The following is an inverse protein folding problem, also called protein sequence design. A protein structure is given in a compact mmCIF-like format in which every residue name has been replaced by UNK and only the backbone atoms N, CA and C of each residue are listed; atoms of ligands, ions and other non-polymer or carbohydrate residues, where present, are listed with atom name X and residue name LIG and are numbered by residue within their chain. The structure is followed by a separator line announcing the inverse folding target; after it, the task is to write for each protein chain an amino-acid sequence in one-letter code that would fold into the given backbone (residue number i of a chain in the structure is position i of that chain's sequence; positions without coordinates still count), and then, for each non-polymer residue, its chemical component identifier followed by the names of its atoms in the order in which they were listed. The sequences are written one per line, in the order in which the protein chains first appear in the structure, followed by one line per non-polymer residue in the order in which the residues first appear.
data_IF_800383193809
#
_entry.id   IF_800383193809
#
_cell.length_a   1.000
_cell.length_b   1.000
_cell.length_c   1.000
_cell.angle_alpha   90.00
_cell.angle_beta   90.00
_cell.angle_gamma   90.00
#
_symmetry.space_group_name_H-M   'P 1'
#
loop_
_entity.id
_entity.type
_entity.pdbx_description
1 polymer ?
#
# COMPACT_ATOMS: atom_id res chain seq x y z
N UNK A 1 17.78 -15.77 11.06
CA UNK A 1 17.40 -15.39 12.21
C UNK A 1 16.68 -13.59 12.24
N UNK A 2 17.77 -12.88 11.89
CA UNK A 2 17.50 -11.57 11.79
C UNK A 2 15.70 -11.34 11.29
N UNK A 3 15.80 -11.62 9.68
CA UNK A 3 14.61 -11.32 8.94
C UNK A 3 13.65 -11.92 9.31
N UNK A 4 13.46 -13.33 10.26
CA UNK A 4 12.22 -13.80 11.10
C UNK A 4 11.93 -13.12 12.39
N UNK A 5 13.27 -12.92 13.05
CA UNK A 5 13.01 -11.63 13.73
C UNK A 5 12.33 -10.20 14.03
N UNK A 6 12.40 -9.44 12.37
CA UNK A 6 11.45 -8.55 12.02
C UNK A 6 10.58 -8.92 11.46
N UNK A 7 10.04 -9.80 10.80
CA UNK A 7 8.80 -10.00 10.82
C UNK A 7 7.81 -10.62 11.81
N UNK A 8 8.25 -11.76 12.98
CA UNK A 8 7.33 -11.80 13.49
C UNK A 8 7.51 -10.37 14.57
N UNK A 9 8.43 -9.10 14.85
CA UNK A 9 8.26 -7.67 15.45
C UNK A 9 7.45 -7.08 14.62
N UNK A 10 6.99 -7.01 13.75
CA UNK A 10 6.24 -6.30 12.75
C UNK A 10 5.23 -6.76 12.88
N UNK A 11 4.60 -7.75 13.10
CA UNK A 11 3.38 -8.49 12.82
C UNK A 11 2.90 -8.33 14.48
N UNK A 12 3.74 -8.19 15.53
CA UNK A 12 3.13 -7.54 16.57
C UNK A 12 2.96 -6.05 17.09
N UNK A 13 3.34 -5.46 16.22
CA UNK A 13 3.40 -4.17 15.79
C UNK A 13 2.20 -3.69 14.94
N UNK A 14 1.84 -4.24 13.95
CA UNK A 14 0.92 -4.39 13.19
C UNK A 14 -1.02 -4.32 13.94
N UNK A 15 -0.35 -5.39 14.68
CA UNK A 15 -1.86 -5.70 15.59
C UNK A 15 -1.96 -4.84 16.39
N UNK A 16 -1.00 -4.21 17.08
CA UNK A 16 -1.23 -3.49 18.76
C UNK A 16 -1.22 -2.14 18.06
N UNK A 17 -0.82 -1.66 17.10
CA UNK A 17 -1.48 -0.35 15.98
C UNK A 17 -2.97 -0.42 15.76
N UNK A 18 -3.03 -1.39 14.90
CA UNK A 18 -4.47 -1.67 14.45
C UNK A 18 -5.43 -2.22 15.47
N UNK A 19 -5.39 -2.51 16.75
CA UNK A 19 -6.22 -2.36 17.82
C UNK A 19 -6.42 -0.90 18.73
N UNK A 20 -6.35 -0.03 18.02
CA UNK A 20 -6.08 1.29 19.11
C UNK A 20 -6.77 2.18 17.77
N UNK A 21 -7.50 1.63 16.53
CA UNK A 21 -7.66 2.72 15.86
C UNK A 21 -9.18 2.83 16.13
N UNK A 22 -10.15 4.17 16.05
CA UNK A 22 -11.28 4.15 16.21
C UNK A 22 -12.25 3.89 15.19
N UNK A 23 -13.25 2.97 15.55
CA UNK A 23 -14.39 2.92 14.31
C UNK A 23 -14.41 3.35 12.77
N UNK A 24 -14.50 4.94 13.04
CA UNK A 24 -14.61 5.71 12.20
C UNK A 24 -13.41 5.63 11.42
N UNK A 25 -12.68 5.27 11.58
CA UNK A 25 -11.28 4.94 10.74
C UNK A 25 -11.15 4.05 10.06
N UNK A 26 -12.20 2.96 10.59
CA UNK A 26 -12.07 1.42 10.04
C UNK A 26 -12.15 1.38 8.53
N UNK A 27 -12.99 1.97 7.88
CA UNK A 27 -12.41 1.87 6.28
C UNK A 27 -11.55 2.99 5.47
N UNK A 28 -11.15 4.36 5.77
CA UNK A 28 -10.02 4.78 5.23
C UNK A 28 -8.72 3.78 5.78
N UNK A 29 -8.75 2.67 6.64
CA UNK A 29 -7.48 2.03 7.47
C UNK A 29 -7.59 1.38 6.36
N UNK A 30 -8.47 0.40 5.63
CA UNK A 30 -8.39 -0.49 5.01
C UNK A 30 -8.26 0.20 3.43
N UNK A 31 -8.64 0.82 3.29
CA UNK A 31 -8.16 1.97 1.94
C UNK A 31 -6.56 1.95 2.10
N UNK A 32 -6.48 2.90 3.52
CA UNK A 32 -4.68 3.16 3.64
C UNK A 32 -3.89 1.52 3.55
N UNK A 33 -4.10 0.47 4.07
CA UNK A 33 -3.56 -0.54 4.01
C UNK A 33 -3.43 -1.28 3.03
N UNK A 34 -4.25 -1.37 1.99
CA UNK A 34 -4.51 -1.45 0.20
C UNK A 34 -3.71 -0.78 -0.49
N UNK A 35 -3.42 0.42 -0.10
CA UNK A 35 -2.15 1.29 -0.51
C UNK A 35 -0.62 1.40 -0.17
N UNK A 36 -0.93 0.66 0.70
CA UNK A 36 0.77 0.21 1.60
C UNK A 36 1.40 -1.15 0.63
N UNK A 37 -0.06 -2.07 0.88
CA UNK A 37 0.49 -3.29 -0.46
C UNK A 37 0.84 -3.14 -1.13
N UNK A 38 0.53 -1.99 -2.08
CA UNK A 38 1.11 -0.96 -3.49
C UNK A 38 3.24 -1.31 -3.45
N UNK A 39 3.73 -1.73 -2.13
CA UNK A 39 5.13 -2.38 -1.95
C UNK A 39 5.62 -3.26 -2.85
N UNK A 40 4.60 -3.87 -3.54
CA UNK A 40 4.66 -5.22 -4.53
C UNK A 40 5.54 -4.52 -5.57
N UNK A 41 5.23 -3.12 -6.44
CA UNK A 41 5.52 -2.32 -6.86
C UNK A 41 7.41 -2.32 -7.64
N UNK A 42 8.03 -2.27 -6.11
CA UNK A 42 9.17 -2.67 -5.40
C UNK A 42 10.15 -4.30 -6.52
N UNK A 43 9.11 -5.15 -5.99
CA UNK A 43 9.51 -6.35 -6.39
C UNK A 43 9.01 -5.86 -7.92
N UNK A 44 8.05 -5.74 -8.62
CA UNK A 44 7.77 -5.11 -10.04
C UNK A 44 9.08 -4.91 -11.06
N UNK A 45 9.30 -3.66 -10.65
CA UNK A 45 10.26 -3.17 -10.96
C UNK A 45 11.67 -3.99 -11.30
N UNK A 46 12.73 -4.39 -9.90
CA UNK A 46 13.32 -5.32 -9.51
C UNK A 46 13.20 -6.77 -10.71
N UNK A 47 12.08 -6.98 -11.05
CA UNK A 47 12.09 -8.30 -11.52
C UNK A 47 12.21 -7.90 -13.03
N UNK A 48 11.15 -6.73 -13.38
CA UNK A 48 11.04 -6.14 -15.20
C UNK A 48 12.69 -5.80 -15.53
N UNK A 49 13.46 -5.46 -14.58
CA UNK A 49 14.78 -5.20 -15.22
C UNK A 49 15.92 -6.56 -15.30
N UNK A 50 15.71 -7.56 -14.97
CA UNK A 50 16.31 -8.88 -14.99
C UNK A 50 16.82 -9.40 -15.98
N UNK A 51 15.94 -9.37 -17.62
CA UNK A 51 15.81 -9.73 -18.76
C UNK A 51 15.62 -11.41 -18.32
N UNK A 52 14.86 -12.33 -19.59
CA UNK A 52 14.44 -13.15 -19.11
C UNK A 52 13.57 -13.45 -20.68
N UNK A 53 13.96 -13.14 -21.61
CA UNK A 53 12.76 -13.02 -22.64
C UNK A 53 11.90 -12.44 -23.02
N UNK A 54 10.93 -12.37 -24.68
CA UNK A 54 9.91 -11.79 -24.51
C UNK A 54 8.72 -11.90 -23.69
N UNK A 55 8.23 -13.23 -23.16
CA UNK A 55 7.53 -13.39 -22.14
C UNK A 55 7.81 -12.39 -20.36
N UNK A 56 8.83 -13.15 -20.31
CA UNK A 56 9.50 -12.32 -19.12
C UNK A 56 9.50 -10.93 -18.97
N UNK A 57 9.92 -9.97 -20.05
CA UNK A 57 9.17 -8.95 -20.31
C UNK A 57 8.08 -8.14 -20.56
N UNK A 58 7.08 -8.84 -20.93
CA UNK A 58 6.34 -8.65 -21.51
C UNK A 58 4.87 -8.83 -19.89
N UNK A 59 5.59 -9.48 -19.11
CA UNK A 59 5.03 -10.31 -17.43
C UNK A 59 5.71 -9.12 -16.63
N UNK A 60 7.06 -8.68 -16.78
CA UNK A 60 7.30 -7.43 -15.81
C UNK A 60 6.70 -6.55 -16.28
N UNK A 61 6.37 -6.10 -17.82
CA UNK A 61 6.12 -4.73 -18.00
C UNK A 61 3.96 -4.49 -17.14
N UNK A 62 3.68 -6.13 -17.49
CA UNK A 62 1.70 -5.93 -17.04
C UNK A 62 2.11 -5.75 -15.39
N UNK A 63 3.44 -6.12 -14.39
CA UNK A 63 3.27 -6.38 -13.16
C UNK A 63 3.76 -5.00 -12.29
N UNK A 64 4.38 -4.32 -13.37
CA UNK A 64 4.39 -2.99 -13.14
C UNK A 64 3.71 -1.72 -13.17
N UNK A 65 2.66 -2.24 -13.97
CA UNK A 65 1.83 -1.44 -14.57
C UNK A 65 0.49 -1.57 -13.62
N UNK A 66 0.07 -2.99 -13.05
CA UNK A 66 -0.93 -3.54 -12.06
C UNK A 66 -0.35 -2.80 -10.61
N UNK A 67 1.06 -2.70 -10.71
CA UNK A 67 1.34 -2.43 -9.57
C UNK A 67 1.56 -0.95 -9.12
N UNK A 68 1.40 -0.07 -10.26
CA UNK A 68 1.25 1.17 -10.34
C UNK A 68 -0.19 1.40 -9.63
N UNK A 69 -1.32 0.84 -10.72
CA UNK A 69 -2.17 1.29 -10.39
C UNK A 69 -3.01 0.87 -9.03
N UNK A 70 -2.36 -0.31 -8.06
CA UNK A 70 -2.44 -0.53 -6.50
C UNK A 70 -2.09 0.65 -5.77
N UNK A 71 -0.85 1.04 -5.97
CA UNK A 71 -0.44 2.23 -5.30
C UNK A 71 -0.79 3.50 -5.71
N UNK A 72 -1.10 4.55 -6.53
CA UNK A 72 -1.85 5.39 -7.21
C UNK A 72 -3.17 5.27 -6.75
N UNK A 73 -4.29 4.39 -7.01
CA UNK A 73 -5.55 4.10 -6.85
C UNK A 73 -5.76 4.25 -5.18
N UNK A 74 -4.90 3.47 -4.19
CA UNK A 74 -4.90 3.39 -3.11
C UNK A 74 -4.33 4.53 -2.40
N UNK A 75 -3.36 5.12 -3.08
CA UNK A 75 -3.50 6.72 -1.81
C UNK A 75 -4.57 7.76 -2.63
N UNK A 76 -4.48 7.78 -3.66
CA UNK A 76 -6.26 8.51 -3.90
C UNK A 76 -7.17 8.23 -3.74
N UNK A 77 -7.68 6.91 -3.63
CA UNK A 77 -9.39 6.60 -3.18
C UNK A 77 -8.65 7.16 -0.77
N UNK A 78 -7.40 6.85 -0.59
CA UNK A 78 -7.82 6.85 0.83
C UNK A 78 -7.31 8.72 1.13
N UNK A 79 -6.46 9.46 0.25
CA UNK A 79 -6.89 10.85 0.54
C UNK A 79 -8.11 11.17 0.69
N UNK A 80 -8.86 10.96 -0.41
CA UNK A 80 -10.31 11.34 -0.72
C UNK A 80 -11.16 10.96 0.80
N UNK A 81 -10.42 9.81 1.35
CA UNK A 81 -11.77 9.38 2.85
C UNK A 81 -11.16 10.10 3.93
N UNK A 82 -9.79 10.31 3.73
CA UNK A 82 -9.48 11.27 5.04
C UNK A 82 -9.93 12.87 4.85
N UNK A 83 -9.47 13.09 3.66
CA UNK A 83 -10.16 14.42 3.24
C UNK A 83 -11.68 14.95 3.95
N UNK A 84 -12.50 13.93 4.13
CA UNK A 84 -13.99 13.46 4.99
C UNK A 84 -13.92 14.16 6.66
N UNK A 85 -12.63 14.05 7.19
CA UNK A 85 -12.41 14.17 8.81
C UNK A 85 -11.58 15.42 8.74
N UNK A 86 -11.43 16.56 7.78
CA UNK A 86 -10.53 17.62 8.26
C UNK A 86 -11.96 18.65 8.05
N UNK A 87 -11.92 19.00 9.09
CA UNK A 87 -12.98 20.35 9.36
C UNK A 87 -12.78 21.22 8.12
N UNK A 88 -14.01 21.20 7.44
CA UNK A 88 -14.45 22.75 6.24
C UNK A 88 -14.02 24.61 7.07
N UNK A 89 -12.71 24.61 6.67
CA UNK A 89 -12.29 25.67 7.33
C UNK A 89 -13.33 26.87 6.97
N UNK A 90 -14.55 27.46 8.47
CA UNK A 90 -15.44 28.17 7.62
C UNK A 90 -15.06 29.49 6.98
N UNK A 91 -15.02 29.59 5.94
CA UNK A 91 -14.85 30.88 5.61
C UNK A 91 -15.77 31.99 5.69
N UNK A 92 -15.20 32.89 7.12
CA UNK A 92 -15.87 33.87 6.95
C UNK A 92 -16.08 34.78 5.81
#
# INVERSE_FOLDING_TARGET
MLLLTIFVLAVFVGVEIIAKIPPTLHTPLMSGSNAISGITLVGAILESGKGGGPLATSLGLVAVVLATVNVVGGFVVTDRMLSMFKSKKKQS
#
